data_IF_464331135262
#
_entry.id   IF_464331135262
#
_cell.length_a   1.000
_cell.length_b   1.000
_cell.length_c   1.000
_cell.angle_alpha   90.00
_cell.angle_beta   90.00
_cell.angle_gamma   90.00
#
_symmetry.space_group_name_H-M   'P 1'
#
loop_
_entity.id
_entity.type
_entity.pdbx_description
1 polymer ?
#
# COMPACT_ATOMS: atom_id res chain seq x y z
N UNK A 1 -20.29 -18.76 13.45
CA UNK A 1 -19.63 -18.01 13.73
C UNK A 1 -19.45 -17.56 13.07
N UNK A 2 -19.12 -17.45 12.52
CA UNK A 2 -18.78 -17.04 12.60
C UNK A 2 -18.22 -16.53 11.87
N UNK A 3 -17.50 -17.20 11.14
CA UNK A 3 -17.34 -16.77 10.74
C UNK A 3 -17.35 -15.47 10.41
N UNK A 4 -17.85 -15.07 10.07
CA UNK A 4 -17.66 -14.77 10.09
C UNK A 4 -16.76 -13.65 9.22
N UNK A 5 -15.99 -13.45 9.64
CA UNK A 5 -15.30 -12.98 9.08
C UNK A 5 -14.91 -12.45 7.44
N UNK A 6 -15.35 -11.28 6.92
CA UNK A 6 -15.07 -10.80 6.03
C UNK A 6 -13.47 -12.31 5.26
N UNK A 7 -13.75 -12.35 3.86
CA UNK A 7 -12.40 -13.02 3.36
C UNK A 7 -12.65 -11.98 2.18
N UNK A 8 -11.66 -11.91 1.27
CA UNK A 8 -11.51 -11.54 0.44
C UNK A 8 -11.89 -12.82 -0.76
N UNK A 9 -12.50 -14.23 -0.56
CA UNK A 9 -12.83 -14.49 -1.06
C UNK A 9 -14.32 -13.80 -2.07
N UNK A 10 -14.04 -14.13 -3.41
CA UNK A 10 -14.82 -14.02 -4.17
C UNK A 10 -15.76 -14.85 -4.25
N UNK A 11 -17.23 -15.00 -5.01
CA UNK A 11 -17.76 -15.98 -4.79
C UNK A 11 -18.39 -16.35 -6.36
N UNK A 12 -19.01 -17.72 -6.92
CA UNK A 12 -19.30 -17.89 -7.96
C UNK A 12 -18.61 -18.22 -9.13
N UNK A 13 -17.60 -18.85 -8.83
CA UNK A 13 -16.59 -19.01 -9.97
C UNK A 13 -15.89 -18.65 -10.02
N UNK A 14 -15.93 -17.53 -8.84
CA UNK A 14 -14.33 -16.90 -8.51
C UNK A 14 -13.09 -17.66 -8.16
N UNK A 15 -12.11 -17.13 -8.03
CA UNK A 15 -11.23 -17.75 -7.52
C UNK A 15 -10.90 -17.74 -6.42
N UNK A 16 -10.38 -19.19 -5.61
CA UNK A 16 -10.34 -19.06 -4.00
C UNK A 16 -9.03 -18.17 -4.33
N UNK A 17 -9.15 -17.31 -3.52
CA UNK A 17 -8.19 -16.05 -3.04
C UNK A 17 -8.44 -15.63 -1.76
N UNK A 18 -7.48 -15.72 -0.88
CA UNK A 18 -7.55 -15.24 0.62
C UNK A 18 -6.00 -14.36 1.14
N UNK A 19 -6.08 -13.52 1.54
CA UNK A 19 -4.95 -12.91 2.55
C UNK A 19 -5.48 -13.06 3.79
N UNK A 20 -4.04 -13.66 4.06
CA UNK A 20 -3.83 -14.57 5.60
C UNK A 20 -3.48 -13.24 6.45
N UNK A 21 -2.45 -12.89 5.83
CA UNK A 21 -1.84 -11.30 6.97
C UNK A 21 -1.27 -10.57 6.04
N UNK A 22 -1.54 -9.52 7.14
CA UNK A 22 -0.99 -8.03 6.18
C UNK A 22 -0.02 -7.13 7.12
N UNK A 23 0.75 -6.95 6.79
CA UNK A 23 1.66 -6.13 7.37
C UNK A 23 2.43 -5.02 7.12
N UNK A 24 3.48 -4.32 7.97
CA UNK A 24 4.05 -2.92 7.13
C UNK A 24 5.15 -3.86 7.62
N UNK A 25 6.13 -3.80 6.18
CA UNK A 25 7.61 -4.25 6.18
C UNK A 25 8.10 -2.71 6.53
N UNK A 26 8.23 -2.10 5.73
CA UNK A 26 8.75 -0.53 6.43
C UNK A 26 8.51 0.86 6.37
N UNK A 27 8.24 1.95 7.04
CA UNK A 27 7.78 3.22 7.05
C UNK A 27 8.66 4.16 6.79
N UNK A 28 9.61 4.86 6.29
CA UNK A 28 9.76 6.18 6.81
C UNK A 28 9.21 7.47 6.45
N UNK A 29 9.50 8.43 7.26
CA UNK A 29 8.88 9.73 6.40
C UNK A 29 9.90 10.63 6.92
N UNK A 30 9.93 11.44 6.33
CA UNK A 30 10.96 12.66 6.62
C UNK A 30 9.95 13.87 6.29
N UNK A 31 10.88 14.66 6.71
CA UNK A 31 10.08 16.32 6.95
C UNK A 31 11.63 17.55 6.84
N UNK A 32 11.57 17.36 5.34
CA UNK A 32 12.88 18.05 5.40
C UNK A 32 12.97 20.11 5.69
N UNK A 33 11.10 20.08 5.09
CA UNK A 33 10.92 21.75 5.44
C UNK A 33 10.53 22.16 6.97
N UNK A 34 10.56 21.11 7.84
CA UNK A 34 10.24 21.06 9.41
C UNK A 34 11.50 22.14 10.07
N UNK A 35 11.35 22.97 10.99
CA UNK A 35 10.22 23.63 11.48
C UNK A 35 9.74 24.87 10.95
N UNK A 36 10.51 25.00 9.52
CA UNK A 36 9.98 26.44 8.23
C UNK A 36 8.78 26.00 8.15
N UNK A 37 8.34 25.16 7.61
CA UNK A 37 7.03 24.64 7.07
C UNK A 37 5.86 25.13 7.74
N UNK A 38 6.13 24.48 9.12
CA UNK A 38 5.01 24.94 10.30
C UNK A 38 5.06 26.71 10.26
N UNK A 39 6.27 27.78 10.71
CA UNK A 39 6.37 28.48 11.10
C UNK A 39 5.92 29.32 9.91
N UNK A 40 5.86 29.35 8.32
CA UNK A 40 5.50 30.10 7.58
C UNK A 40 5.03 28.82 6.22
N UNK A 41 3.88 28.53 5.96
CA UNK A 41 3.22 27.72 5.44
C UNK A 41 3.90 28.45 3.81
N UNK A 42 3.70 27.38 3.16
CA UNK A 42 4.14 27.90 1.45
C UNK A 42 3.13 28.52 0.73
N UNK A 43 3.08 29.66 -0.24
CA UNK A 43 2.23 30.03 -0.36
C UNK A 43 1.45 29.01 -1.53
N UNK A 44 2.37 28.58 -2.29
CA UNK A 44 1.80 27.87 -3.49
C UNK A 44 1.08 26.54 -3.05
N UNK A 45 0.19 25.81 -3.90
CA UNK A 45 -0.49 24.78 -3.21
C UNK A 45 0.79 23.29 -3.27
N UNK A 46 0.75 22.63 -2.31
CA UNK A 46 1.72 20.95 -2.64
C UNK A 46 1.54 20.66 -3.97
N UNK A 47 2.47 20.23 -4.81
CA UNK A 47 2.00 19.20 -5.49
C UNK A 47 2.65 17.75 -5.08
N UNK A 48 1.81 16.63 -5.44
CA UNK A 48 2.15 15.66 -4.58
C UNK A 48 2.46 14.64 -5.62
N UNK A 49 3.93 14.31 -5.11
CA UNK A 49 3.98 12.53 -6.53
C UNK A 49 3.67 11.44 -5.96
N UNK A 50 3.01 10.57 -6.79
CA UNK A 50 3.04 9.00 -5.78
C UNK A 50 3.54 8.02 -6.82
N UNK A 51 4.54 7.22 -6.16
CA UNK A 51 4.97 6.25 -6.84
C UNK A 51 4.44 5.12 -6.37
N UNK A 52 3.92 4.44 -7.10
CA UNK A 52 3.70 2.71 -6.87
C UNK A 52 4.37 1.70 -7.01
N UNK A 53 4.62 0.67 -6.37
CA UNK A 53 5.42 -0.27 -7.30
C UNK A 53 4.76 -1.57 -6.21
N UNK A 54 4.43 -2.63 -7.32
CA UNK A 54 3.65 -4.05 -6.60
C UNK A 54 4.99 -5.18 -7.30
N UNK A 55 5.26 -5.62 -6.52
CA UNK A 55 5.62 -7.62 -6.65
C UNK A 55 5.04 -8.67 -6.27
N UNK A 56 5.30 -9.77 -6.30
CA UNK A 56 4.75 -11.00 -5.82
C UNK A 56 5.80 -12.31 -5.68
N UNK A 57 6.30 -12.98 -4.56
CA UNK A 57 7.04 -13.52 -4.87
C UNK A 57 6.12 -14.86 -4.45
N UNK A 58 6.34 -16.54 -4.84
CA UNK A 58 6.31 -17.23 -4.53
C UNK A 58 6.67 -17.70 -2.92
N UNK A 59 6.73 -18.29 -1.90
CA UNK A 59 6.65 -18.06 -0.93
C UNK A 59 6.90 -19.95 -0.50
N UNK A 60 5.81 -20.56 -0.74
CA UNK A 60 5.10 -21.92 -0.75
C UNK A 60 4.17 -21.93 -1.56
N UNK A 61 3.51 -23.49 -1.52
CA UNK A 61 2.93 -23.92 -2.28
C UNK A 61 1.68 -23.26 -2.40
N UNK A 62 0.99 -22.37 -3.71
CA UNK A 62 -0.21 -21.43 -3.10
C UNK A 62 -0.18 -20.52 -2.48
N UNK A 63 1.23 -20.20 -2.28
CA UNK A 63 1.72 -18.72 -0.96
C UNK A 63 2.03 -17.60 -1.82
N UNK A 64 1.83 -16.82 -1.47
CA UNK A 64 2.55 -15.90 -2.12
C UNK A 64 2.74 -14.66 -1.37
N UNK A 65 4.10 -14.01 -1.58
CA UNK A 65 3.97 -12.78 -0.41
C UNK A 65 3.66 -11.28 -1.83
N UNK A 66 2.95 -10.30 -1.08
CA UNK A 66 2.91 -9.43 -2.30
C UNK A 66 3.64 -8.14 -1.67
N UNK A 67 4.17 -7.47 -1.90
CA UNK A 67 4.35 -6.08 -1.41
C UNK A 67 3.92 -4.95 -2.20
N UNK A 68 4.11 -4.36 -1.41
CA UNK A 68 3.19 -3.12 -2.06
C UNK A 68 3.96 -1.82 -1.84
N UNK A 69 4.79 -1.26 -2.68
CA UNK A 69 5.80 -0.03 -2.65
C UNK A 69 5.03 1.29 -2.68
N UNK A 70 4.60 2.12 -1.60
CA UNK A 70 4.48 3.23 -2.17
C UNK A 70 5.44 4.65 -1.72
N UNK A 71 5.39 5.19 -2.62
CA UNK A 71 6.32 6.79 -2.42
C UNK A 71 5.61 7.79 -2.53
N UNK A 72 5.64 8.51 -1.59
CA UNK A 72 4.32 9.97 -1.60
C UNK A 72 5.50 10.96 -1.22
N UNK A 73 5.85 11.96 -1.95
CA UNK A 73 6.58 13.44 -2.07
C UNK A 73 5.53 14.33 -2.49
N UNK A 74 6.06 15.53 -1.33
CA UNK A 74 4.74 16.80 -2.03
C UNK A 74 6.15 17.83 -1.47
N UNK A 75 5.86 18.77 -2.74
CA UNK A 75 6.62 19.64 -2.99
C UNK A 75 6.02 21.24 -3.23
N UNK A 76 6.21 21.86 -2.64
CA UNK A 76 6.08 23.48 -3.34
C UNK A 76 7.18 23.89 -4.00
N UNK A 77 7.01 24.42 -5.13
CA UNK A 77 8.14 25.12 -5.87
C UNK A 77 8.92 23.83 -5.79
N UNK A 78 10.54 24.64 -5.42
CA UNK A 78 11.31 23.65 -5.30
C UNK A 78 11.84 23.16 -4.22
N UNK A 79 10.86 23.28 -3.16
CA UNK A 79 11.16 23.10 -1.90
C UNK A 79 10.37 21.71 -1.34
N UNK A 80 10.85 20.16 -1.03
CA UNK A 80 10.14 19.44 -0.63
C UNK A 80 9.80 19.85 0.50
N UNK A 81 8.72 19.22 1.01
CA UNK A 81 8.05 19.51 1.77
C UNK A 81 7.71 18.09 2.85
N UNK A 82 7.62 17.32 2.29
CA UNK A 82 7.66 15.50 3.09
C UNK A 82 7.91 14.86 2.38
N UNK A 83 8.37 13.19 2.66
CA UNK A 83 8.74 12.47 1.67
C UNK A 83 8.35 11.22 2.59
N UNK A 84 7.25 9.98 1.75
CA UNK A 84 7.24 9.07 3.22
C UNK A 84 7.29 8.53 1.89
N UNK A 85 7.37 6.75 2.72
CA UNK A 85 8.06 5.67 1.68
C UNK A 85 6.95 4.52 2.73
N UNK A 86 6.56 4.01 1.98
CA UNK A 86 5.74 2.69 2.75
C UNK A 86 6.09 1.37 2.09
N UNK A 87 6.73 0.03 2.87
CA UNK A 87 6.60 -0.69 2.45
C UNK A 87 5.55 -1.91 2.71
N UNK A 88 4.53 -2.36 1.94
CA UNK A 88 3.10 -3.20 2.98
C UNK A 88 3.20 -4.12 2.56
N UNK A 89 3.24 -5.81 3.33
CA UNK A 89 3.45 -6.45 2.15
C UNK A 89 1.85 -7.46 2.88
N UNK A 90 1.81 -8.62 2.14
CA UNK A 90 0.46 -9.46 2.83
C UNK A 90 0.79 -11.26 2.05
N UNK A 91 0.87 -11.46 2.78
CA UNK A 91 0.64 -13.32 2.33
C UNK A 91 -0.97 -13.32 2.06
N UNK A 92 -0.73 -14.08 0.69
CA UNK A 92 -1.79 -14.48 -0.02
C UNK A 92 -2.11 -16.13 -0.48
N UNK A 93 -3.21 -16.66 -0.53
CA UNK A 93 -3.51 -17.95 -0.73
C UNK A 93 -4.16 -18.10 -1.60
N UNK A 94 -3.45 -18.56 -2.70
CA UNK A 94 -4.03 -19.20 -4.25
C UNK A 94 -4.78 -20.40 -4.20
N UNK A 95 -5.87 -20.84 -4.75
CA UNK A 95 -5.84 -22.12 -4.51
C UNK A 95 -6.20 -22.55 -6.51
N UNK A 96 -6.63 -23.48 -6.69
CA UNK A 96 -7.20 -24.31 -7.74
C UNK A 96 -7.37 -23.34 -9.01
N UNK A 97 -5.88 -23.09 -9.51
CA UNK A 97 -6.15 -22.23 -10.93
C UNK A 97 -4.67 -22.91 -11.37
N UNK A 98 -4.86 -22.53 -13.00
CA UNK A 98 -3.31 -23.07 -13.21
C UNK A 98 -2.06 -22.12 -13.24
N UNK A 99 -0.99 -22.58 -12.49
CA UNK A 99 -0.32 -21.85 -12.24
C UNK A 99 0.39 -20.43 -12.86
N UNK A 100 -0.18 -20.70 -14.29
CA UNK A 100 0.26 -19.50 -14.95
C UNK A 100 -0.67 -18.69 -14.93
N UNK A 101 -1.92 -18.75 -14.30
CA UNK A 101 -2.47 -17.77 -14.02
C UNK A 101 -2.48 -16.87 -12.38
N UNK A 102 -1.69 -17.79 -11.41
CA UNK A 102 -1.62 -17.45 -10.22
C UNK A 102 -1.21 -15.79 -9.78
N UNK A 103 -0.06 -15.94 -10.17
CA UNK A 103 0.65 -14.62 -10.26
C UNK A 103 0.15 -13.53 -10.81
N UNK A 104 -0.34 -13.28 -11.81
CA UNK A 104 -0.83 -12.40 -12.90
C UNK A 104 -2.67 -11.68 -12.12
N UNK A 105 -2.81 -12.60 -11.48
CA UNK A 105 -3.63 -12.31 -10.61
C UNK A 105 -3.48 -12.13 -9.31
N UNK A 106 -2.91 -12.47 -8.48
CA UNK A 106 -2.40 -12.24 -7.34
C UNK A 106 -2.03 -10.73 -7.63
N UNK A 107 -1.15 -10.03 -8.16
CA UNK A 107 -0.55 -8.57 -8.85
C UNK A 107 -1.85 -7.85 -9.42
N UNK A 108 -3.56 -8.21 -9.31
CA UNK A 108 -3.88 -7.40 -9.76
C UNK A 108 -4.56 -7.18 -8.57
N UNK A 109 -5.46 -8.70 -8.07
CA UNK A 109 -6.43 -8.29 -6.59
C UNK A 109 -5.91 -7.87 -5.39
N UNK A 110 -4.85 -8.49 -5.03
CA UNK A 110 -4.25 -8.42 -3.79
C UNK A 110 -3.88 -6.93 -3.37
N UNK A 111 -3.27 -6.21 -4.54
CA UNK A 111 -3.20 -5.19 -4.42
C UNK A 111 -4.56 -4.21 -4.38
N UNK A 112 -5.75 -4.09 -4.73
CA UNK A 112 -6.58 -3.94 -4.71
C UNK A 112 -6.78 -3.85 -3.56
N UNK A 113 -6.94 -4.82 -2.39
CA UNK A 113 -7.11 -5.23 -1.43
C UNK A 113 -6.73 -4.36 -0.74
N UNK A 114 -5.42 -4.58 -0.32
CA UNK A 114 -4.03 -3.63 0.47
C UNK A 114 -4.08 -2.32 0.30
N UNK A 115 -4.16 -1.56 -0.90
CA UNK A 115 -4.07 -0.44 -1.09
C UNK A 115 -5.00 0.46 0.12
N UNK A 116 -6.09 0.76 0.24
CA UNK A 116 -6.57 1.26 1.24
C UNK A 116 -6.09 1.41 2.28
N UNK A 117 -5.47 0.11 2.99
CA UNK A 117 -4.71 0.23 4.41
C UNK A 117 -3.47 0.78 4.27
N UNK A 118 -2.64 0.61 3.16
CA UNK A 118 -1.35 1.34 2.62
C UNK A 118 -1.70 3.17 2.82
N UNK A 119 -2.53 3.41 2.14
CA UNK A 119 -3.21 4.85 1.76
C UNK A 119 -3.25 5.16 3.33
N UNK A 120 -4.03 4.58 3.96
CA UNK A 120 -4.49 5.03 5.21
C UNK A 120 -3.19 5.43 6.43
N UNK A 121 -1.75 4.55 6.11
CA UNK A 121 -0.78 4.58 6.74
C UNK A 121 -0.71 5.81 6.32
N UNK A 122 0.07 6.31 5.39
CA UNK A 122 0.61 7.33 5.01
C UNK A 122 -0.22 8.45 5.45
N UNK A 123 -1.65 8.19 5.25
CA UNK A 123 -2.69 9.17 5.72
C UNK A 123 -2.10 9.89 6.97
N UNK A 124 -1.90 9.03 8.07
CA UNK A 124 -1.83 9.27 9.50
C UNK A 124 -0.55 10.16 9.64
N UNK A 125 0.31 9.89 8.80
CA UNK A 125 1.81 10.02 8.77
C UNK A 125 2.33 11.27 8.39
N UNK A 126 1.12 12.07 7.45
CA UNK A 126 1.07 13.39 7.05
C UNK A 126 0.99 13.85 8.55
N UNK A 127 2.38 15.15 8.14
CA UNK A 127 2.39 16.08 9.48
C UNK A 127 1.52 17.65 8.59
N UNK A 128 0.98 17.56 7.55
CA UNK A 128 0.53 18.90 7.47
C UNK A 128 -1.16 18.96 7.35
N UNK A 129 -1.65 18.22 7.79
CA UNK A 129 -2.99 17.61 8.14
C UNK A 129 -3.70 18.82 8.37
N UNK A 130 -4.29 19.58 7.59
CA UNK A 130 -5.11 20.20 8.45
C UNK A 130 -6.53 19.82 8.87
N UNK A 131 -7.39 20.19 9.46
CA UNK A 131 -8.67 19.76 10.00
C UNK A 131 -9.87 20.40 9.71
#
# INVERSE_FOLDING_TARGET
MSDDQPTATMEDGAVPLNITHQYVKDLSFENPGAPALFLKPPEDAPDIAIEVNVSADQIGEDLFEVSLHVEAQAKAGDTVLFITELDYGAIAQVGDIPDEHKQPLILIEVPRMMFPFALSLIHISEPTRPY
#
